data_IF_289214031020
#
_entry.id   IF_289214031020
#
_cell.length_a   1.000
_cell.length_b   1.000
_cell.length_c   1.000
_cell.angle_alpha   90.00
_cell.angle_beta   90.00
_cell.angle_gamma   90.00
#
_symmetry.space_group_name_H-M   'P 1'
#
loop_
_entity.id
_entity.type
_entity.pdbx_description
1 polymer ?
#
# COMPACT_ATOMS: atom_id res chain seq x y z
N UNK A 1 -6.64 0.15 1.14
CA UNK A 1 -5.94 1.50 0.39
C UNK A 1 -6.67 2.19 1.24
N UNK A 2 -6.41 2.91 2.99
CA UNK A 2 -7.08 4.00 2.83
C UNK A 2 -6.18 5.46 2.78
N UNK A 3 -5.73 5.80 1.53
CA UNK A 3 -5.24 6.83 1.04
C UNK A 3 -5.79 8.18 1.54
N UNK A 4 -6.94 8.47 2.42
CA UNK A 4 -7.69 9.31 2.23
C UNK A 4 -7.39 10.06 3.58
N UNK A 5 -6.30 10.93 3.65
CA UNK A 5 -6.75 12.32 4.85
C UNK A 5 -7.95 12.59 5.92
N UNK A 6 -8.73 12.51 4.76
CA UNK A 6 -10.04 13.42 4.84
C UNK A 6 -10.69 12.11 5.98
N UNK A 7 -11.26 10.73 5.64
CA UNK A 7 -11.31 9.82 7.18
C UNK A 7 -10.38 9.98 8.16
N UNK A 8 -9.48 9.67 7.86
CA UNK A 8 -8.54 9.74 9.14
C UNK A 8 -8.78 10.73 10.10
N UNK A 9 -8.93 12.19 9.65
CA UNK A 9 -9.44 13.39 10.24
C UNK A 9 -10.76 13.22 10.84
N UNK A 10 -11.21 13.26 10.16
CA UNK A 10 -13.45 13.02 10.33
C UNK A 10 -13.29 11.92 11.56
N UNK A 11 -12.39 10.71 11.49
CA UNK A 11 -13.25 9.60 12.27
C UNK A 11 -12.13 10.10 13.80
N UNK A 12 -11.39 10.83 13.74
CA UNK A 12 -10.35 11.65 14.64
C UNK A 12 -11.47 12.33 15.47
N UNK A 13 -11.51 13.44 14.74
CA UNK A 13 -12.53 14.63 15.47
C UNK A 13 -13.80 13.62 16.10
N UNK A 14 -14.54 13.06 15.16
CA UNK A 14 -15.75 12.20 15.46
C UNK A 14 -15.86 11.74 17.09
N UNK A 15 -14.88 11.12 17.43
CA UNK A 15 -13.94 9.87 18.00
C UNK A 15 -13.62 10.88 19.67
N UNK A 16 -12.88 12.10 19.17
CA UNK A 16 -12.68 12.69 20.11
C UNK A 16 -13.29 13.98 20.80
N UNK A 17 -14.32 14.42 19.77
CA UNK A 17 -15.69 15.00 20.43
C UNK A 17 -16.72 14.65 21.03
N UNK A 18 -16.45 13.22 20.79
CA UNK A 18 -17.28 11.88 21.70
C UNK A 18 -18.60 11.55 20.59
N UNK A 19 -18.73 12.70 19.57
CA UNK A 19 -20.16 12.24 18.63
C UNK A 19 -20.33 10.99 18.50
N UNK A 20 -19.55 10.03 18.40
CA UNK A 20 -19.31 9.00 17.95
C UNK A 20 -18.71 7.91 18.77
N UNK A 21 -19.41 6.46 19.98
CA UNK A 21 -17.92 5.90 20.26
C UNK A 21 -16.98 4.88 19.13
N UNK A 22 -16.22 4.46 20.10
CA UNK A 22 -14.27 3.67 19.49
C UNK A 22 -15.29 2.60 18.56
N UNK A 23 -16.77 1.84 19.66
CA UNK A 23 -17.15 0.57 18.70
C UNK A 23 -17.88 0.88 17.55
N UNK A 24 -18.77 2.09 17.70
CA UNK A 24 -19.54 2.59 16.31
C UNK A 24 -18.75 3.29 15.12
N UNK A 25 -17.37 3.85 15.61
CA UNK A 25 -16.94 4.29 14.73
C UNK A 25 -16.03 2.99 14.00
N UNK A 26 -15.95 1.74 14.34
CA UNK A 26 -15.78 0.36 13.68
C UNK A 26 -16.29 -0.23 12.79
N UNK A 27 -18.02 0.07 13.49
CA UNK A 27 -18.91 -0.26 12.30
C UNK A 27 -19.52 0.45 11.10
N UNK A 28 -19.10 1.95 11.79
CA UNK A 28 -19.69 2.96 10.65
C UNK A 28 -18.83 3.29 9.72
N UNK A 29 -17.63 2.72 9.83
CA UNK A 29 -16.32 3.36 8.90
C UNK A 29 -15.73 1.86 8.53
N UNK A 30 -16.31 0.82 8.76
CA UNK A 30 -15.96 -0.95 8.21
C UNK A 30 -14.56 -1.00 8.97
N UNK A 31 -13.90 -0.19 9.70
CA UNK A 31 -12.36 -0.15 9.75
C UNK A 31 -12.08 -1.46 11.25
N UNK A 32 -11.13 -1.88 10.79
CA UNK A 32 -11.00 -3.12 12.18
C UNK A 32 -10.33 -2.02 12.91
N UNK A 33 -10.59 -3.31 15.04
CA UNK A 33 -9.79 -2.07 15.59
C UNK A 33 -8.88 -1.48 15.86
N UNK A 34 -7.87 -2.36 15.39
CA UNK A 34 -5.97 -2.22 15.31
C UNK A 34 -5.72 -0.69 14.05
N UNK A 35 -6.63 -0.13 12.76
CA UNK A 35 -6.91 0.72 12.31
C UNK A 35 -7.29 2.40 13.51
N UNK A 36 -8.21 1.63 13.59
CA UNK A 36 -8.59 2.77 14.67
C UNK A 36 -7.63 3.19 15.24
N UNK A 37 -7.13 2.19 16.39
CA UNK A 37 -6.28 2.49 17.86
C UNK A 37 -5.03 3.40 17.27
N UNK A 38 -4.59 3.31 15.38
CA UNK A 38 -3.37 3.83 14.89
C UNK A 38 -4.22 5.30 14.83
N UNK A 39 -5.77 5.25 14.52
CA UNK A 39 -5.99 6.64 14.03
C UNK A 39 -5.79 7.52 15.27
N UNK A 40 -6.32 7.26 16.30
CA UNK A 40 -6.39 7.69 17.88
C UNK A 40 -5.21 7.87 18.29
N UNK A 41 -4.08 7.20 17.99
CA UNK A 41 -2.46 7.22 18.38
C UNK A 41 -1.75 8.30 17.22
N UNK A 42 -2.47 8.54 16.00
CA UNK A 42 -1.08 9.40 15.43
C UNK A 42 -1.92 10.01 14.98
N UNK A 43 -1.38 11.68 14.60
CA UNK A 43 -2.40 12.62 13.66
C UNK A 43 -2.40 12.71 12.28
N UNK A 44 -1.25 12.35 11.69
CA UNK A 44 -1.06 11.50 10.16
C UNK A 44 -1.23 10.13 10.26
N UNK A 45 -1.72 9.49 9.32
CA UNK A 45 -1.85 8.04 9.14
C UNK A 45 -0.03 8.15 9.08
N UNK A 46 0.67 6.92 9.82
CA UNK A 46 1.88 6.60 9.35
C UNK A 46 2.16 6.33 8.29
N UNK A 47 2.63 7.27 7.08
CA UNK A 47 3.05 6.91 5.56
C UNK A 47 3.66 5.19 5.61
N UNK A 48 3.65 4.91 4.66
CA UNK A 48 3.69 3.74 4.41
C UNK A 48 5.55 3.40 4.48
N UNK A 49 5.69 3.47 6.16
CA UNK A 49 7.26 2.68 6.56
C UNK A 49 7.65 1.20 6.45
N UNK A 50 7.66 1.26 5.00
CA UNK A 50 8.20 0.09 4.64
C UNK A 50 10.11 0.46 4.81
N UNK A 51 10.35 0.34 6.39
CA UNK A 51 11.29 0.33 6.96
C UNK A 51 12.08 -1.08 6.24
N UNK A 52 12.90 -0.89 5.07
CA UNK A 52 13.74 -1.59 4.42
C UNK A 52 12.64 -2.64 3.67
N UNK A 53 13.17 -2.90 2.39
CA UNK A 53 12.93 -4.54 1.84
C UNK A 53 12.78 -5.16 2.61
N UNK A 54 11.20 -5.68 2.98
CA UNK A 54 11.50 -7.29 3.58
C UNK A 54 12.92 -8.13 3.45
N UNK A 55 13.79 -8.62 4.30
CA UNK A 55 14.36 -9.55 3.82
C UNK A 55 13.37 -10.47 3.20
N UNK A 56 13.46 -11.13 1.82
CA UNK A 56 12.85 -12.04 0.76
C UNK A 56 13.78 -13.27 0.82
N UNK A 57 13.71 -14.05 2.12
CA UNK A 57 14.59 -14.95 2.33
C UNK A 57 14.34 -16.21 1.37
N UNK A 58 13.06 -15.98 0.83
CA UNK A 58 12.99 -17.69 -0.49
C UNK A 58 12.98 -16.72 -2.03
N UNK A 59 12.59 -15.57 -1.88
CA UNK A 59 12.55 -15.08 -3.24
C UNK A 59 14.08 -14.64 -3.85
N UNK A 60 14.77 -13.98 -2.81
CA UNK A 60 15.82 -13.69 -2.63
C UNK A 60 16.53 -14.53 -4.23
N UNK A 61 17.10 -15.75 -3.70
CA UNK A 61 17.47 -16.80 -4.47
C UNK A 61 17.17 -16.80 -5.54
N UNK A 62 16.07 -16.47 -6.27
CA UNK A 62 15.48 -16.87 -7.48
C UNK A 62 15.26 -15.45 -8.22
N UNK A 63 15.50 -13.74 -7.45
CA UNK A 63 15.82 -13.08 -8.32
C UNK A 63 16.66 -13.05 -9.49
N UNK A 64 17.78 -13.49 -9.41
CA UNK A 64 18.80 -13.44 -10.60
C UNK A 64 18.33 -14.23 -11.77
N UNK A 65 17.48 -15.37 -11.74
CA UNK A 65 16.38 -16.32 -12.62
C UNK A 65 15.87 -15.50 -13.23
N UNK A 66 14.75 -14.80 -12.44
CA UNK A 66 13.62 -14.48 -12.89
C UNK A 66 13.65 -13.46 -13.58
N UNK A 67 15.36 -12.43 -13.12
CA UNK A 67 15.48 -11.45 -14.12
C UNK A 67 15.54 -11.88 -15.55
N UNK A 68 16.65 -13.16 -15.72
CA UNK A 68 17.40 -14.23 -17.00
C UNK A 68 16.03 -14.18 -17.63
N UNK A 69 14.45 -14.73 -17.08
CA UNK A 69 13.43 -15.01 -17.94
C UNK A 69 12.90 -13.63 -17.91
N UNK A 70 12.64 -13.10 -17.97
CA UNK A 70 12.36 -11.50 -18.00
C UNK A 70 12.80 -10.21 -19.32
N UNK A 71 14.28 -10.82 -19.35
CA UNK A 71 15.03 -10.07 -20.69
C UNK A 71 14.60 -10.58 -21.72
N UNK A 72 14.36 -11.52 -22.16
CA UNK A 72 13.81 -12.21 -23.41
C UNK A 72 12.54 -11.31 -23.84
N UNK A 73 11.77 -11.96 -22.41
CA UNK A 73 10.05 -11.13 -22.86
C UNK A 73 10.57 -10.02 -23.32
N UNK A 74 11.11 -8.76 -22.32
CA UNK A 74 11.23 -7.33 -22.76
C UNK A 74 11.48 -7.36 -24.19
N UNK A 75 12.54 -7.87 -25.18
CA UNK A 75 12.90 -7.89 -26.03
C UNK A 75 12.30 -8.63 -27.26
N UNK A 76 11.19 -9.39 -26.92
CA UNK A 76 10.08 -10.30 -27.72
C UNK A 76 8.81 -8.74 -27.49
N UNK A 77 8.82 -8.53 -26.01
CA UNK A 77 7.39 -7.40 -26.31
C UNK A 77 8.16 -6.15 -27.10
N UNK A 78 8.85 -5.53 -27.83
CA UNK A 78 10.10 -4.70 -28.11
C UNK A 78 10.08 -4.76 -29.61
N UNK A 79 10.48 -6.46 -30.15
CA UNK A 79 9.91 -6.70 -31.56
C UNK A 79 8.60 -6.94 -32.19
N UNK A 80 7.54 -7.08 -31.55
CA UNK A 80 6.10 -7.40 -31.53
C UNK A 80 5.14 -6.26 -31.42
N UNK A 81 5.83 -5.24 -31.27
CA UNK A 81 5.30 -3.57 -31.22
C UNK A 81 5.68 -3.06 -32.53
N UNK A 82 4.44 -2.89 -33.50
CA UNK A 82 4.73 -2.30 -35.37
C UNK A 82 5.47 -0.89 -34.96
N UNK A 83 6.08 -0.47 -34.20
CA UNK A 83 7.21 0.71 -34.35
C UNK A 83 8.12 0.31 -34.16
N UNK A 84 8.67 0.15 -35.66
CA UNK A 84 9.71 0.30 -35.91
C UNK A 84 10.86 1.30 -35.83
N UNK A 85 12.04 1.67 -35.12
CA UNK A 85 13.21 2.49 -35.35
C UNK A 85 13.83 1.43 -35.92
N UNK A 86 14.23 1.76 -37.02
CA UNK A 86 15.63 1.37 -38.54
C UNK A 86 16.65 2.65 -37.73
N UNK A 87 18.06 2.11 -37.81
CA UNK A 87 18.87 2.57 -37.00
C UNK A 87 18.90 4.10 -37.20
#
# INVERSE_FOLDING_TARGET
MLKNMEIWVEIRRRVLTGEISKRQACVEYEIHWQTLKKILAHEEPPGFQGKAARAKPELGPFLPIIHQILVPDQVAGFANSGWGLHP
#
